data_IF_504091497255
#
_entry.id   IF_504091497255
#
_cell.length_a   1.000
_cell.length_b   1.000
_cell.length_c   1.000
_cell.angle_alpha   90.00
_cell.angle_beta   90.00
_cell.angle_gamma   90.00
#
_symmetry.space_group_name_H-M   'P 1'
#
loop_
_entity.id
_entity.type
_entity.pdbx_description
1 polymer ?
#
# COMPACT_ATOMS: atom_id res chain seq x y z
N UNK A 1 -10.92 9.77 0.11
CA UNK A 1 -9.93 9.34 -0.72
C UNK A 1 -10.57 8.46 -1.70
N UNK A 2 -10.49 7.93 -2.69
CA UNK A 2 -10.95 7.69 -4.10
C UNK A 2 -10.40 6.07 -3.87
N UNK A 3 -11.16 5.24 -4.01
CA UNK A 3 -11.04 3.76 -3.56
C UNK A 3 -10.94 3.03 -5.05
N UNK A 4 -9.45 2.74 -5.31
CA UNK A 4 -8.99 1.94 -6.41
C UNK A 4 -9.43 0.48 -6.21
N UNK A 5 -9.76 -0.23 -7.40
CA UNK A 5 -9.69 -1.33 -7.42
C UNK A 5 -8.81 -2.44 -7.61
N UNK A 6 -8.66 -3.80 -7.63
CA UNK A 6 -7.28 -4.28 -7.46
C UNK A 6 -6.51 -4.01 -9.24
N UNK A 7 -7.37 -4.10 -9.91
CA UNK A 7 -6.66 -4.09 -11.13
C UNK A 7 -6.09 -2.39 -11.60
N UNK A 8 -6.92 -1.27 -10.83
CA UNK A 8 -6.13 0.05 -10.64
C UNK A 8 -4.94 0.05 -10.43
N UNK A 9 -5.14 -0.64 -8.61
CA UNK A 9 -4.22 -0.41 -7.90
C UNK A 9 -2.53 -0.75 -8.44
N UNK A 10 -2.88 -2.10 -9.14
CA UNK A 10 -1.77 -2.98 -10.04
C UNK A 10 -1.65 -1.91 -11.26
N UNK A 11 -2.24 -1.57 -11.74
CA UNK A 11 -2.10 -0.36 -12.91
C UNK A 11 -1.14 0.82 -12.46
N UNK A 12 -1.25 1.47 -11.23
CA UNK A 12 -0.52 2.87 -10.97
C UNK A 12 0.65 1.59 -10.64
N UNK A 13 0.45 0.92 -9.87
CA UNK A 13 1.86 0.10 -9.47
C UNK A 13 2.79 0.14 -10.48
N UNK A 14 2.14 -0.60 -11.84
CA UNK A 14 3.09 -0.74 -12.73
C UNK A 14 3.81 0.33 -13.27
N UNK A 15 2.53 1.14 -13.44
CA UNK A 15 3.36 2.73 -14.56
C UNK A 15 3.98 3.57 -13.94
N UNK A 16 3.92 3.65 -12.42
CA UNK A 16 4.77 4.81 -11.56
C UNK A 16 6.07 3.58 -11.08
N UNK A 17 5.89 2.63 -11.07
CA UNK A 17 7.07 1.81 -9.87
C UNK A 17 6.23 1.40 -8.99
N UNK A 18 6.36 0.53 -8.47
CA UNK A 18 6.24 -0.01 -7.63
C UNK A 18 6.46 0.65 -6.09
N UNK A 19 7.72 1.20 -5.84
CA UNK A 19 7.71 1.73 -4.43
C UNK A 19 7.37 3.60 -4.35
N UNK A 20 7.14 4.20 -5.68
CA UNK A 20 6.68 5.19 -6.07
C UNK A 20 4.87 5.73 -5.83
N UNK A 21 4.64 4.26 -6.48
CA UNK A 21 2.83 4.23 -6.40
C UNK A 21 2.65 3.88 -4.57
N UNK A 22 3.49 3.00 -4.09
CA UNK A 22 2.95 2.44 -2.68
C UNK A 22 3.08 4.07 -1.59
N UNK A 23 4.32 4.79 -2.11
CA UNK A 23 4.29 6.22 -1.72
C UNK A 23 3.25 7.04 -1.67
N UNK A 24 2.88 7.46 -2.72
CA UNK A 24 1.30 7.81 -3.52
C UNK A 24 0.20 7.37 -2.64
N UNK A 25 -0.25 6.32 -2.77
CA UNK A 25 -1.54 5.58 -2.56
C UNK A 25 -1.75 5.14 -1.14
N UNK A 26 -0.41 5.29 -0.05
CA UNK A 26 -0.36 5.32 1.11
C UNK A 26 -0.40 6.75 2.08
N UNK A 27 0.26 7.80 1.36
CA UNK A 27 0.55 9.01 1.83
C UNK A 27 -0.17 9.67 3.11
N UNK A 28 -1.97 9.61 2.54
CA UNK A 28 -3.01 9.91 3.26
C UNK A 28 -3.60 8.71 4.41
N UNK A 29 -2.94 7.71 4.24
CA UNK A 29 -3.41 6.06 5.28
C UNK A 29 -2.55 6.36 6.22
N UNK A 30 -1.22 5.91 6.17
CA UNK A 30 -0.53 5.80 6.74
C UNK A 30 1.04 6.82 7.19
N UNK A 31 1.98 7.09 8.05
CA UNK A 31 2.95 7.74 8.12
C UNK A 31 4.00 7.43 7.09
N UNK A 32 5.07 8.19 6.95
CA UNK A 32 6.10 7.73 6.33
C UNK A 32 6.90 6.73 6.72
N UNK A 33 6.58 6.77 8.42
CA UNK A 33 7.60 5.47 8.78
C UNK A 33 7.49 4.12 8.03
N UNK A 34 5.66 4.09 8.34
CA UNK A 34 4.90 3.10 8.21
C UNK A 34 5.19 2.41 6.46
N UNK A 35 4.84 3.61 5.68
CA UNK A 35 5.27 3.56 4.04
C UNK A 35 6.55 2.95 3.50
N UNK A 36 7.73 3.24 4.43
CA UNK A 36 9.17 2.66 4.44
C UNK A 36 9.17 1.47 4.80
N UNK A 37 8.61 0.92 5.54
CA UNK A 37 8.51 -0.71 5.87
C UNK A 37 7.50 -1.49 4.88
N UNK A 38 6.56 -0.61 4.80
CA UNK A 38 5.87 -1.14 3.45
C UNK A 38 6.57 -1.58 2.01
N UNK A 39 7.51 -0.63 1.70
CA UNK A 39 8.49 -0.54 0.82
C UNK A 39 9.11 -1.43 0.94
N UNK A 40 9.99 -1.69 1.99
CA UNK A 40 11.10 -2.48 2.35
C UNK A 40 10.95 -4.03 2.19
N UNK A 41 8.99 -4.35 2.81
CA UNK A 41 9.15 -5.52 2.88
C UNK A 41 8.50 -6.12 1.40
N UNK A 42 8.10 -5.13 0.56
CA UNK A 42 7.78 -5.46 -0.66
C UNK A 42 8.52 -5.76 -1.89
N UNK A 43 9.90 -4.97 -1.29
CA UNK A 43 11.22 -5.25 -2.45
C UNK A 43 12.09 -6.46 -1.95
N UNK A 44 11.67 -6.81 -0.94
CA UNK A 44 12.11 -8.23 -0.44
C UNK A 44 11.11 -9.18 -0.80
N UNK A 45 10.53 -9.40 -1.26
CA UNK A 45 9.39 -9.67 -2.06
C UNK A 45 8.24 -10.34 -0.74
N UNK A 46 8.81 -10.28 -0.06
CA UNK A 46 8.26 -10.65 1.84
C UNK A 46 6.65 -10.59 1.60
N UNK A 47 5.83 -9.39 0.68
CA UNK A 47 5.06 -9.03 0.88
C UNK A 47 4.38 -9.23 -0.78
N UNK A 48 3.97 -10.04 -1.57
CA UNK A 48 3.40 -9.83 -2.59
C UNK A 48 2.38 -8.39 -2.83
N UNK A 49 1.92 -7.77 -4.01
CA UNK A 49 1.19 -6.92 -4.15
C UNK A 49 0.10 -6.95 -3.84
N UNK A 50 -0.82 -8.23 -3.92
CA UNK A 50 -2.24 -8.46 -3.70
C UNK A 50 -2.34 -8.11 -1.43
N UNK A 51 -1.33 -8.77 -0.97
CA UNK A 51 -1.18 -8.32 0.22
C UNK A 51 -1.00 -7.26 0.42
N UNK A 52 -0.47 -6.18 -0.57
CA UNK A 52 0.16 -4.41 -0.12
C UNK A 52 -1.50 -4.32 -0.86
N UNK A 53 -2.30 -4.95 -1.70
CA UNK A 53 -3.86 -4.17 -1.76
C UNK A 53 -4.51 -4.43 -0.44
N UNK A 54 -4.91 -5.63 0.16
CA UNK A 54 -5.25 -5.85 1.36
C UNK A 54 -5.30 -4.99 2.45
N UNK A 55 -3.66 -4.60 2.84
CA UNK A 55 -3.39 -3.31 3.47
C UNK A 55 -3.76 -1.92 2.87
N UNK A 56 -3.61 -1.43 1.87
CA UNK A 56 -4.50 -0.30 1.53
C UNK A 56 -5.51 -0.42 1.39
N UNK A 57 -6.87 -1.40 1.62
CA UNK A 57 -8.23 -1.63 2.29
C UNK A 57 -8.38 -1.44 3.46
N UNK A 58 -7.33 -1.68 4.33
CA UNK A 58 -7.39 -1.64 5.32
C UNK A 58 -7.16 -0.34 6.18
N UNK A 59 -6.12 0.58 5.07
CA UNK A 59 -6.24 1.54 5.76
C UNK A 59 -7.31 2.51 5.02
N UNK A 60 -8.08 2.48 4.21
CA UNK A 60 -9.40 2.85 3.53
C UNK A 60 -10.12 2.71 4.51
N UNK A 61 -10.63 1.32 5.07
CA UNK A 61 -11.70 1.13 6.04
C UNK A 61 -11.98 1.24 7.23
N UNK A 62 -10.41 1.95 7.79
CA UNK A 62 -10.33 2.72 9.47
C UNK A 62 -10.16 1.57 10.10
N UNK A 63 -9.97 0.25 10.03
CA UNK A 63 -10.11 -0.69 10.57
C UNK A 63 -8.48 -0.80 11.90
N UNK A 64 -9.33 -1.11 13.02
CA UNK A 64 -8.58 -0.60 13.88
C UNK A 64 -6.93 -1.03 13.95
N UNK A 65 -6.05 0.25 14.29
CA UNK A 65 -4.30 0.12 14.09
C UNK A 65 -4.14 -0.61 15.48
N UNK A 66 -5.00 -1.38 15.90
CA UNK A 66 -4.65 -1.73 17.50
C UNK A 66 -4.50 -3.21 17.48
N UNK A 67 -3.03 -3.89 17.75
CA UNK A 67 -2.71 -5.05 17.78
C UNK A 67 -1.77 -5.32 16.59
N UNK A 68 -0.59 -4.67 16.53
CA UNK A 68 1.19 -5.72 16.73
C UNK A 68 2.02 -4.85 17.84
#
# INVERSE_FOLDING_TARGET
MRLYSFNDFRYICYVEGKDRAIEKLFASLRTDKEIAILNKRTQKDTINIENVYKEYLRGINGAEQNNI
#
